data_IF_502714453898
#
_entry.id   IF_502714453898
#
_cell.length_a   1.000
_cell.length_b   1.000
_cell.length_c   1.000
_cell.angle_alpha   90.00
_cell.angle_beta   90.00
_cell.angle_gamma   90.00
#
_symmetry.space_group_name_H-M   'P 1'
#
loop_
_entity.id
_entity.type
_entity.pdbx_description
1 polymer ?
#
# COMPACT_ATOMS: atom_id res chain seq x y z
N UNK A 1 57.34 -0.56 -18.87
CA UNK A 1 56.15 0.21 -19.15
C UNK A 1 54.66 -0.29 -19.38
N UNK A 2 54.89 -1.95 -20.03
CA UNK A 2 53.76 -2.92 -19.69
C UNK A 2 52.79 -3.01 -18.07
N UNK A 3 53.20 -2.95 -17.03
CA UNK A 3 52.48 -2.76 -15.69
C UNK A 3 51.15 -1.49 -15.74
N UNK A 4 51.69 -0.44 -16.77
CA UNK A 4 50.95 0.98 -16.57
C UNK A 4 49.58 0.83 -18.18
N UNK A 5 50.32 -0.43 -18.96
CA UNK A 5 49.24 0.04 -20.21
C UNK A 5 48.06 -1.37 -19.19
N UNK A 6 48.31 -2.09 -18.47
CA UNK A 6 47.33 -3.45 -18.37
C UNK A 6 46.37 -2.88 -17.43
N UNK A 7 46.88 -1.77 -16.52
CA UNK A 7 46.28 -0.96 -15.59
C UNK A 7 45.21 0.14 -16.16
N UNK A 8 45.27 0.36 -17.11
CA UNK A 8 44.69 1.58 -17.67
C UNK A 8 43.52 0.84 -18.66
N UNK A 9 44.09 -0.55 -19.23
CA UNK A 9 43.29 -1.34 -20.16
C UNK A 9 42.34 -2.06 -19.28
N UNK A 10 42.57 -2.33 -18.12
CA UNK A 10 41.26 -3.39 -17.20
C UNK A 10 40.55 -2.04 -16.75
N UNK A 11 40.93 -0.81 -16.59
CA UNK A 11 40.19 0.38 -15.77
C UNK A 11 39.09 0.68 -16.84
N UNK A 12 39.73 0.96 -18.02
CA UNK A 12 38.90 1.09 -19.67
C UNK A 12 37.86 -0.21 -20.08
N UNK A 13 37.97 -1.19 -19.38
CA UNK A 13 36.98 -2.18 -19.59
C UNK A 13 36.07 -2.23 -18.52
N UNK A 14 36.31 -1.79 -17.64
CA UNK A 14 35.52 -1.61 -16.07
C UNK A 14 34.37 -0.45 -15.82
N UNK A 15 35.12 0.61 -16.89
CA UNK A 15 34.51 1.58 -17.30
C UNK A 15 33.21 1.45 -18.43
N UNK A 16 33.37 0.64 -19.33
CA UNK A 16 32.50 0.41 -20.67
C UNK A 16 31.70 -0.62 -19.66
N UNK A 17 31.58 -1.42 -19.04
CA UNK A 17 30.72 -2.08 -18.14
C UNK A 17 29.56 -1.10 -17.49
N UNK A 18 29.78 -0.03 -17.21
CA UNK A 18 28.93 0.85 -16.28
C UNK A 18 28.40 1.49 -17.16
N UNK A 19 28.63 1.85 -18.65
CA UNK A 19 27.67 2.37 -19.46
C UNK A 19 26.95 1.70 -20.05
N UNK A 20 26.19 0.10 -20.31
CA UNK A 20 25.99 -0.41 -21.11
C UNK A 20 24.68 -0.92 -19.64
N UNK A 21 24.82 -0.69 -18.58
CA UNK A 21 24.02 -0.80 -17.43
C UNK A 21 22.55 1.00 -17.64
N UNK A 22 23.11 1.56 -18.30
CA UNK A 22 21.82 2.78 -18.50
C UNK A 22 21.33 2.48 -20.08
N UNK A 23 21.29 1.85 -20.50
CA UNK A 23 20.48 2.00 -22.11
C UNK A 23 18.97 1.35 -21.50
N UNK A 24 18.43 2.34 -22.07
CA UNK A 24 16.87 2.07 -22.02
C UNK A 24 16.00 1.21 -22.85
N UNK A 25 15.73 -0.40 -22.07
CA UNK A 25 15.00 -1.38 -23.13
C UNK A 25 14.17 -0.82 -23.68
N UNK A 26 13.62 -0.99 -24.72
CA UNK A 26 12.13 -0.79 -25.42
C UNK A 26 11.83 -1.65 -25.35
N UNK A 27 10.37 -2.18 -24.40
CA UNK A 27 9.81 -3.22 -24.09
C UNK A 27 8.71 -3.09 -25.36
N UNK A 28 8.96 -3.96 -25.99
CA UNK A 28 7.38 -3.69 -27.43
C UNK A 28 6.65 -4.77 -26.77
N UNK A 29 5.25 -3.74 -25.84
CA UNK A 29 4.29 -4.85 -25.34
C UNK A 29 3.47 -4.68 -26.95
N UNK A 30 3.25 -5.55 -27.34
CA UNK A 30 2.26 -6.15 -28.34
C UNK A 30 0.90 -6.34 -27.47
N UNK A 31 0.29 -5.12 -27.43
CA UNK A 31 -1.17 -5.01 -26.45
C UNK A 31 -2.36 -5.36 -27.42
N UNK A 32 -2.57 -6.85 -27.16
CA UNK A 32 -3.51 -7.28 -27.37
C UNK A 32 -4.57 -6.98 -26.54
N UNK A 33 -5.10 -5.76 -26.89
CA UNK A 33 -6.26 -5.12 -26.51
C UNK A 33 -7.62 -5.94 -26.90
N UNK A 34 -8.02 -7.41 -25.59
CA UNK A 34 -9.21 -7.59 -25.88
C UNK A 34 -9.80 -7.01 -25.04
N UNK A 35 -10.98 -5.74 -25.99
CA UNK A 35 -11.62 -4.92 -25.06
C UNK A 35 -12.35 -5.24 -24.41
N UNK A 36 -12.90 -5.03 -23.14
CA UNK A 36 -14.11 -5.82 -22.41
C UNK A 36 -14.29 -4.54 -21.76
N UNK A 37 -15.04 -3.55 -22.22
CA UNK A 37 -15.57 -2.52 -21.43
C UNK A 37 -16.87 -3.24 -20.30
N UNK A 38 -16.41 -3.57 -19.47
CA UNK A 38 -17.52 -3.22 -18.57
C UNK A 38 -17.63 -2.11 -18.10
N UNK A 39 -18.59 -1.69 -18.54
CA UNK A 39 -19.39 0.07 -18.43
C UNK A 39 -19.71 -0.25 -16.62
N UNK A 40 -18.91 0.54 -15.95
CA UNK A 40 -19.65 0.30 -14.50
C UNK A 40 -20.26 1.22 -14.68
N UNK A 41 -21.74 1.51 -15.31
CA UNK A 41 -22.59 2.46 -15.05
C UNK A 41 -22.66 3.01 -13.67
N UNK A 42 -21.92 4.51 -13.77
CA UNK A 42 -22.40 5.31 -12.47
C UNK A 42 -23.97 5.57 -12.56
N UNK A 43 -24.88 5.24 -11.95
CA UNK A 43 -25.70 5.75 -12.13
C UNK A 43 -26.08 6.17 -10.94
N UNK A 44 -25.75 7.78 -11.38
CA UNK A 44 -26.01 8.66 -10.80
C UNK A 44 -27.92 9.46 -10.45
N UNK A 45 -28.68 7.99 -9.53
CA UNK A 45 -29.45 8.63 -9.02
C UNK A 45 -30.59 9.61 -8.16
N UNK A 46 -30.73 10.97 -8.86
CA UNK A 46 -31.20 11.83 -8.38
C UNK A 46 -32.44 11.48 -7.47
N UNK A 47 -32.70 11.37 -6.48
CA UNK A 47 -33.86 12.01 -6.03
C UNK A 47 -34.15 13.03 -5.36
N UNK A 48 -35.46 13.75 -6.20
CA UNK A 48 -35.74 14.79 -5.29
C UNK A 48 -36.44 14.38 -4.31
N UNK A 49 -36.04 14.96 -3.03
CA UNK A 49 -36.69 15.19 -2.14
C UNK A 49 -37.65 16.48 -1.25
N UNK A 50 -38.34 16.78 -1.79
CA UNK A 50 -39.88 17.79 -1.35
C UNK A 50 -40.14 17.93 -0.04
N UNK A 51 -39.47 18.72 0.62
CA UNK A 51 -39.70 19.11 1.97
C UNK A 51 -40.40 20.29 2.10
N UNK A 52 -41.58 20.46 2.21
CA UNK A 52 -42.46 22.16 2.36
C UNK A 52 -42.09 22.60 3.98
N UNK A 53 -41.67 23.30 4.50
CA UNK A 53 -41.20 24.39 5.06
C UNK A 53 -41.61 25.96 4.87
N UNK A 54 -42.18 26.50 5.32
CA UNK A 54 -43.22 28.06 5.04
C UNK A 54 -42.83 28.34 3.97
N UNK A 55 -42.99 28.14 2.43
CA UNK A 55 -44.15 28.31 1.62
C UNK A 55 -42.66 28.53 -0.01
N UNK A 56 -41.46 28.42 0.85
CA UNK A 56 -40.21 28.30 0.00
C UNK A 56 -39.85 26.79 -0.36
N UNK A 57 -39.72 26.32 -1.61
CA UNK A 57 -39.20 25.38 -2.18
C UNK A 57 -38.16 25.09 -2.60
N UNK A 58 -37.33 24.39 -1.46
CA UNK A 58 -35.79 24.28 -1.63
C UNK A 58 -35.51 22.82 -1.92
N UNK A 59 -35.47 22.76 -2.90
CA UNK A 59 -35.27 21.63 -4.21
C UNK A 59 -33.47 21.00 -3.65
N UNK A 60 -33.09 20.19 -2.62
CA UNK A 60 -32.26 19.80 -2.36
C UNK A 60 -31.54 18.59 -2.80
N UNK A 61 -31.01 18.44 -4.14
CA UNK A 61 -30.46 17.40 -4.42
C UNK A 61 -29.31 16.55 -3.91
N UNK A 62 -29.99 15.72 -2.61
CA UNK A 62 -29.16 14.86 -2.22
C UNK A 62 -28.38 13.50 -2.78
N UNK A 63 -27.19 13.33 -3.24
CA UNK A 63 -26.25 12.80 -4.11
C UNK A 63 -26.01 11.14 -3.40
N UNK A 64 -26.80 10.14 -3.42
CA UNK A 64 -27.00 9.10 -2.88
C UNK A 64 -25.69 8.58 -4.40
N UNK A 65 -24.02 8.17 -3.45
CA UNK A 65 -23.23 7.79 -3.84
C UNK A 65 -23.75 6.18 -3.56
N UNK A 66 -24.11 5.33 -4.48
CA UNK A 66 -24.21 3.80 -4.43
C UNK A 66 -22.62 3.00 -3.33
N UNK A 67 -23.12 2.55 -2.55
CA UNK A 67 -22.19 1.85 -1.69
C UNK A 67 -21.72 0.45 -2.84
N UNK A 68 -20.25 1.04 -2.98
CA UNK A 68 -20.01 -0.78 -3.62
C UNK A 68 -20.45 -2.44 -2.68
N UNK A 69 -20.32 -3.07 -3.64
CA UNK A 69 -20.88 -4.29 -3.13
C UNK A 69 -19.87 -5.44 -2.14
N UNK A 70 -20.09 -5.61 -0.84
CA UNK A 70 -19.12 -6.50 -0.38
C UNK A 70 -18.10 -7.48 -0.85
N UNK A 71 -16.80 -7.19 -0.47
CA UNK A 71 -16.01 -8.09 -0.86
C UNK A 71 -16.13 -9.26 -0.74
N UNK A 72 -15.91 -10.25 -1.64
CA UNK A 72 -16.20 -11.96 -1.64
C UNK A 72 -15.39 -12.26 -0.44
N UNK A 73 -15.94 -13.00 1.08
CA UNK A 73 -15.25 -13.71 2.00
C UNK A 73 -14.89 -15.16 2.00
N UNK A 74 -13.56 -15.26 2.45
CA UNK A 74 -13.03 -16.14 2.30
C UNK A 74 -11.57 -16.76 0.99
N UNK A 75 -10.91 -17.72 1.13
CA UNK A 75 -10.06 -18.42 0.65
C UNK A 75 -8.99 -18.26 1.06
N UNK A 76 -7.86 -19.05 0.48
CA UNK A 76 -6.51 -18.76 1.26
C UNK A 76 -5.74 -17.94 0.74
N UNK A 77 -4.61 -17.31 1.09
CA UNK A 77 -3.54 -16.39 1.21
C UNK A 77 -2.32 -17.15 1.47
N UNK A 78 -1.83 -17.30 0.20
CA UNK A 78 0.23 -18.06 -0.11
C UNK A 78 0.76 -16.70 -0.22
N UNK A 79 1.66 -16.85 0.69
CA UNK A 79 2.49 -15.58 0.54
C UNK A 79 3.94 -16.30 0.80
N UNK A 80 5.08 -15.84 0.01
CA UNK A 80 6.94 -16.33 0.00
C UNK A 80 7.09 -15.35 1.00
N UNK A 81 8.18 -15.21 1.76
CA UNK A 81 8.88 -14.54 2.59
C UNK A 81 10.62 -15.37 2.24
N UNK A 82 11.47 -14.13 2.27
CA UNK A 82 12.77 -13.87 2.19
C UNK A 82 14.00 -14.78 2.86
N UNK A 83 13.57 -15.07 4.18
CA UNK A 83 13.95 -15.20 5.17
C UNK A 83 13.00 -16.54 6.18
N UNK A 84 13.58 -17.55 6.39
CA UNK A 84 12.59 -18.03 7.85
C UNK A 84 12.48 -17.18 9.03
N UNK A 85 11.55 -17.52 9.96
CA UNK A 85 11.11 -17.23 11.35
C UNK A 85 12.00 -17.70 12.21
N UNK A 86 12.75 -17.04 12.81
CA UNK A 86 13.98 -16.77 14.12
C UNK A 86 13.42 -17.08 15.39
N UNK A 87 12.33 -17.10 15.77
CA UNK A 87 11.72 -17.09 17.11
C UNK A 87 10.34 -16.55 17.05
N UNK A 88 9.30 -17.62 17.62
CA UNK A 88 7.81 -16.83 18.01
C UNK A 88 7.54 -15.70 19.06
N UNK A 89 8.47 -15.86 19.80
CA UNK A 89 8.63 -14.98 21.12
C UNK A 89 8.86 -13.57 20.49
N UNK A 90 8.10 -12.17 20.24
CA UNK A 90 8.33 -10.61 20.14
C UNK A 90 9.31 -10.17 20.75
N UNK A 91 9.52 -10.87 22.30
CA UNK A 91 10.01 -9.94 22.81
C UNK A 91 11.59 -10.58 22.59
N UNK A 92 12.00 -11.50 22.25
CA UNK A 92 13.44 -12.21 21.89
C UNK A 92 13.76 -11.68 20.01
N UNK A 93 13.11 -11.41 19.39
CA UNK A 93 12.70 -11.58 17.51
C UNK A 93 13.14 -9.56 18.00
N UNK A 94 14.36 -9.98 16.50
CA UNK A 94 14.72 -8.62 16.27
C UNK A 94 14.85 -8.28 14.66
N UNK A 95 14.26 -9.25 14.36
CA UNK A 95 14.31 -9.55 12.66
C UNK A 95 12.93 -9.14 11.51
N UNK A 96 13.30 -9.02 10.61
CA UNK A 96 11.66 -8.73 9.76
C UNK A 96 11.16 -9.42 9.28
N UNK A 97 11.92 -10.81 9.09
CA UNK A 97 10.78 -12.30 8.76
C UNK A 97 9.84 -12.66 10.24
N UNK A 98 10.89 -12.25 11.32
CA UNK A 98 9.92 -12.55 12.57
C UNK A 98 8.85 -11.70 12.68
N UNK A 99 8.87 -10.27 12.77
CA UNK A 99 8.06 -9.29 12.70
C UNK A 99 7.20 -9.28 11.30
N UNK A 100 7.11 -9.40 10.77
CA UNK A 100 5.74 -9.56 9.59
C UNK A 100 4.92 -11.19 10.40
N UNK A 101 5.32 -11.98 10.82
CA UNK A 101 4.48 -12.81 11.64
C UNK A 101 4.12 -12.38 12.88
N UNK A 102 4.22 -11.61 13.48
CA UNK A 102 4.25 -10.98 15.06
C UNK A 102 3.33 -10.05 14.95
N UNK A 103 2.83 -9.28 13.86
CA UNK A 103 2.06 -8.23 13.49
C UNK A 103 0.97 -9.31 12.96
N UNK A 104 0.64 -10.71 13.24
CA UNK A 104 -0.44 -11.05 12.28
C UNK A 104 -1.18 -11.92 13.54
N UNK A 105 -0.42 -12.06 14.74
CA UNK A 105 -0.79 -12.94 15.58
C UNK A 105 -0.88 -12.06 16.86
N UNK A 106 -0.37 -11.30 16.96
CA UNK A 106 -0.20 -10.35 18.29
C UNK A 106 -1.14 -8.94 17.85
N UNK A 107 -1.33 -8.02 18.83
CA UNK A 107 -1.87 -6.75 18.81
C UNK A 107 -1.37 -5.98 19.91
N UNK A 108 -0.83 -4.89 19.54
CA UNK A 108 0.03 -4.22 20.42
C UNK A 108 -1.22 -3.07 20.73
N UNK A 109 -0.46 -2.06 22.13
CA UNK A 109 -1.81 -1.17 22.58
C UNK A 109 -1.82 -0.10 21.71
N UNK A 110 -1.50 0.48 20.22
CA UNK A 110 -1.85 0.89 19.33
C UNK A 110 -1.31 0.25 18.40
N UNK A 111 -1.68 0.45 16.99
CA UNK A 111 -1.12 0.00 15.54
C UNK A 111 -1.08 1.19 14.85
N UNK A 112 -0.84 1.16 13.24
CA UNK A 112 -0.76 1.71 12.18
C UNK A 112 -1.66 1.90 11.27
N UNK A 113 -2.25 2.83 10.51
CA UNK A 113 -3.25 2.35 9.45
C UNK A 113 -2.68 2.13 8.31
N UNK A 114 -2.62 1.28 7.57
CA UNK A 114 -1.74 0.95 6.35
C UNK A 114 -1.92 1.80 5.07
N UNK A 115 -2.96 2.85 5.42
CA UNK A 115 -3.12 3.53 4.27
C UNK A 115 -2.45 5.07 4.39
N UNK A 116 -2.60 5.60 5.70
CA UNK A 116 -2.52 6.93 5.82
C UNK A 116 -0.57 6.85 7.00
N UNK A 117 -0.88 5.45 7.46
CA UNK A 117 0.45 5.84 9.03
C UNK A 117 0.12 5.79 9.80
N UNK A 118 -0.94 6.87 9.93
CA UNK A 118 -1.86 7.07 11.15
C UNK A 118 -1.79 6.10 12.49
N UNK A 119 -1.20 7.13 13.38
CA UNK A 119 -1.22 5.82 14.81
C UNK A 119 -2.84 5.61 15.30
N UNK A 120 -3.22 4.43 15.39
CA UNK A 120 -4.45 4.34 15.85
C UNK A 120 -4.70 3.21 17.11
N UNK A 121 -5.79 3.72 17.49
CA UNK A 121 -6.40 2.38 18.72
C UNK A 121 -6.12 0.86 18.26
N UNK A 122 -5.91 0.07 18.91
CA UNK A 122 -5.77 -1.51 18.87
C UNK A 122 -6.41 -2.19 20.26
N UNK A 123 -5.62 -2.56 21.11
CA UNK A 123 -6.25 -3.23 22.05
C UNK A 123 -6.54 -1.84 23.37
N UNK A 124 -5.55 -0.85 23.24
CA UNK A 124 -5.68 0.22 23.92
C UNK A 124 -7.02 1.16 22.74
N UNK A 125 -8.29 1.62 23.86
CA UNK A 125 -9.21 2.23 22.88
C UNK A 125 -9.23 3.78 22.49
N UNK A 126 -8.32 4.40 23.90
CA UNK A 126 -8.02 5.53 24.09
C UNK A 126 -6.38 5.63 24.93
N UNK A 127 -5.62 6.85 25.14
CA UNK A 127 -4.71 7.00 25.55
C UNK A 127 -4.53 8.70 26.12
N UNK A 128 -4.13 9.37 27.20
CA UNK A 128 -3.80 10.26 27.42
C UNK A 128 -2.19 10.29 27.79
N UNK A 129 -2.12 11.34 27.27
CA UNK A 129 -0.55 12.09 27.16
C UNK A 129 -0.57 13.59 27.86
N UNK A 130 0.02 13.34 29.76
CA UNK A 130 0.07 14.46 30.19
C UNK A 130 1.07 15.97 29.28
N UNK A 131 0.99 16.97 29.86
CA UNK A 131 1.43 18.10 29.55
C UNK A 131 2.90 17.87 29.19
N UNK A 132 3.89 17.48 30.04
CA UNK A 132 4.92 17.65 29.87
C UNK A 132 5.78 16.26 29.12
N UNK A 133 4.51 15.44 28.62
CA UNK A 133 4.77 14.45 27.86
C UNK A 133 5.64 12.94 28.63
N UNK A 134 5.38 12.70 29.83
CA UNK A 134 6.48 11.68 30.37
C UNK A 134 5.91 11.04 31.11
N UNK A 135 4.19 10.98 31.01
CA UNK A 135 3.09 9.60 31.36
C UNK A 135 1.80 9.86 30.26
#
# INVERSE_FOLDING_TARGET
MFKKLKLTSLGLSLLALVLVACSPQTVEVTRVVTETETVTETVTESVEVTRVVEGEIVTETVVVTATPAPATQGGNLVESAFADISTLNPVLGSDNASSINYARMFYAMAGLDPFSGAVVPQIAESWDVSEDGLT
#
